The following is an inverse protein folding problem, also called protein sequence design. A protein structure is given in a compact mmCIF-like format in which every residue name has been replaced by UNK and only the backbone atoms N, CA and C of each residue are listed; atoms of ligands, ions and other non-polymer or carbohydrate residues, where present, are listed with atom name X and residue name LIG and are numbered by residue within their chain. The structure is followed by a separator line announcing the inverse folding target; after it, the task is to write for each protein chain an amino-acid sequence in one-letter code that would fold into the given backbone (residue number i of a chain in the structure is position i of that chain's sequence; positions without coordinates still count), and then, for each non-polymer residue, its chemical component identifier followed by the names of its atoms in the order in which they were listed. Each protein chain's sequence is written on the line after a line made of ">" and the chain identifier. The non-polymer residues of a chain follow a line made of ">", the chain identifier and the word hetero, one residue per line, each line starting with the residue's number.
data_IF_507828977585
#
_entry.id   IF_507828977585
#
_cell.length_a   1.000
_cell.length_b   1.000
_cell.length_c   1.000
_cell.angle_alpha   90.00
_cell.angle_beta   90.00
_cell.angle_gamma   90.00
#
_symmetry.space_group_name_H-M   'P 1'
#
loop_
_entity.id
_entity.type
_entity.pdbx_description
1 polymer ?
#
# COMPACT_ATOMS: atom_id res chain seq x y z
N UNK A 1 14.65 29.29 -9.32
CA UNK A 1 14.24 28.77 -8.31
C UNK A 1 15.93 28.36 -6.93
N UNK A 2 17.01 28.74 -7.23
CA UNK A 2 18.20 28.52 -6.10
C UNK A 2 18.55 29.51 -6.02
N UNK A 3 17.75 30.87 -5.52
CA UNK A 3 18.09 32.15 -5.38
C UNK A 3 17.02 32.26 -3.67
N UNK A 4 16.33 31.62 -3.34
CA UNK A 4 15.72 31.89 -2.03
C UNK A 4 14.75 30.46 -1.71
N UNK A 5 15.60 29.37 -1.70
CA UNK A 5 14.63 27.91 -1.16
C UNK A 5 14.05 28.15 0.05
N UNK A 6 14.06 28.89 0.92
CA UNK A 6 13.26 28.60 1.84
C UNK A 6 12.12 30.12 2.35
N UNK A 7 11.57 30.39 1.17
CA UNK A 7 10.74 31.03 1.29
C UNK A 7 9.39 30.22 1.14
N UNK A 8 8.25 30.84 2.17
CA UNK A 8 6.63 30.08 1.84
C UNK A 8 5.91 30.34 0.33
N UNK A 9 6.94 31.11 -0.20
CA UNK A 9 5.82 31.13 -1.54
C UNK A 9 6.42 30.16 -2.50
N UNK A 10 7.47 29.50 -2.26
CA UNK A 10 8.13 28.78 -3.17
C UNK A 10 7.73 27.35 -2.68
N UNK A 11 7.12 27.07 -1.80
CA UNK A 11 6.31 25.94 -1.24
C UNK A 11 4.88 25.88 -1.92
N UNK A 12 4.57 27.14 -2.08
CA UNK A 12 3.27 27.13 -2.67
C UNK A 12 2.70 27.30 -4.55
N UNK A 13 4.16 27.86 -4.46
CA UNK A 13 4.62 27.68 -5.82
C UNK A 13 5.09 26.13 -6.63
N UNK A 14 5.44 25.90 -6.02
CA UNK A 14 6.13 24.41 -6.08
C UNK A 14 4.81 23.27 -6.29
N UNK A 15 3.67 23.67 -5.73
CA UNK A 15 2.38 22.99 -5.35
C UNK A 15 1.76 22.77 -6.97
N UNK A 16 1.42 23.97 -7.05
CA UNK A 16 0.99 24.87 -8.39
C UNK A 16 1.29 24.33 -9.66
N UNK A 17 2.72 24.35 -9.76
CA UNK A 17 4.17 23.56 -11.15
C UNK A 17 3.62 22.53 -11.30
N UNK A 18 3.58 22.01 -9.80
CA UNK A 18 3.37 20.10 -10.00
C UNK A 18 1.78 20.05 -10.61
N UNK A 19 0.86 20.96 -10.13
CA UNK A 19 -0.82 20.54 -10.84
C UNK A 19 -0.67 20.67 -12.25
N UNK A 20 0.54 22.25 -12.37
CA UNK A 20 0.12 22.07 -14.12
C UNK A 20 0.97 21.02 -14.73
N UNK A 21 2.44 20.24 -14.18
CA UNK A 21 2.81 19.12 -14.80
C UNK A 21 1.92 18.31 -14.68
N UNK A 22 1.15 17.45 -13.61
CA UNK A 22 -0.01 16.73 -14.02
C UNK A 22 -0.83 16.91 -14.59
N UNK A 23 -1.48 18.18 -15.01
CA UNK A 23 -1.79 18.41 -16.36
C UNK A 23 -1.85 18.42 -17.95
N UNK A 24 -0.54 18.83 -17.60
CA UNK A 24 0.69 18.44 -19.37
C UNK A 24 0.76 16.84 -19.33
N UNK A 25 0.78 15.82 -18.49
CA UNK A 25 1.12 14.71 -18.78
C UNK A 25 2.21 14.13 -17.92
N UNK A 26 2.95 15.72 -17.49
CA UNK A 26 4.38 14.89 -17.09
C UNK A 26 4.41 14.45 -15.70
N UNK A 27 3.52 13.28 -15.82
CA UNK A 27 3.73 12.29 -14.46
C UNK A 27 4.55 12.31 -13.63
N UNK A 28 5.78 12.17 -14.02
CA UNK A 28 6.83 11.75 -13.55
C UNK A 28 7.67 13.05 -12.74
N UNK A 29 7.37 14.10 -13.53
CA UNK A 29 7.88 15.53 -13.10
C UNK A 29 6.56 16.18 -12.00
N UNK A 30 6.03 15.87 -12.38
CA UNK A 30 4.72 15.96 -11.15
C UNK A 30 5.21 15.76 -10.03
N UNK A 31 4.88 14.21 -9.79
CA UNK A 31 5.26 13.59 -8.21
C UNK A 31 6.35 13.61 -7.98
N UNK A 32 7.77 14.41 -8.46
CA UNK A 32 9.38 14.81 -7.93
C UNK A 32 8.56 15.89 -6.86
N UNK A 33 7.50 16.81 -7.68
CA UNK A 33 7.36 18.27 -7.59
C UNK A 33 6.12 18.39 -6.10
N UNK A 34 5.47 17.17 -6.15
CA UNK A 34 4.44 16.85 -5.10
C UNK A 34 4.96 16.38 -3.93
N UNK A 35 5.61 15.15 -3.96
CA UNK A 35 6.79 14.29 -3.18
C UNK A 35 7.64 15.40 -2.68
N UNK A 36 8.02 16.40 -3.55
CA UNK A 36 9.10 17.70 -2.43
C UNK A 36 8.06 18.61 -1.79
N UNK A 37 7.24 19.16 -2.58
CA UNK A 37 5.98 19.45 -0.93
C UNK A 37 5.86 19.20 -0.16
N UNK A 38 5.66 18.19 0.18
CA UNK A 38 5.17 16.63 1.33
C UNK A 38 6.01 16.96 2.17
N UNK A 39 7.51 17.07 2.12
CA UNK A 39 8.83 16.73 2.37
C UNK A 39 9.35 18.12 2.55
N UNK A 40 8.74 19.26 2.44
CA UNK A 40 9.48 20.65 2.65
C UNK A 40 8.68 21.34 4.00
N UNK A 41 7.31 21.08 4.08
CA UNK A 41 6.52 21.49 4.88
C UNK A 41 5.44 20.52 5.72
N UNK A 42 5.46 19.79 6.51
CA UNK A 42 5.05 18.74 7.03
C UNK A 42 3.79 19.32 7.99
N UNK A 43 3.79 20.55 7.80
CA UNK A 43 2.26 21.37 8.62
C UNK A 43 1.73 22.23 7.52
N UNK A 44 2.33 22.18 6.22
CA UNK A 44 1.59 22.76 4.68
C UNK A 44 0.26 22.75 4.61
N UNK A 45 -0.31 24.02 4.04
CA UNK A 45 -1.58 23.64 3.67
C UNK A 45 -2.40 22.48 2.69
N UNK A 46 -0.67 22.34 1.78
CA UNK A 46 -1.29 21.61 0.64
C UNK A 46 -0.50 19.90 1.09
N UNK A 47 0.11 19.53 2.20
CA UNK A 47 0.59 18.57 2.73
C UNK A 47 -0.71 17.40 2.04
N UNK A 48 -1.63 17.45 2.42
CA UNK A 48 -2.43 16.00 1.95
C UNK A 48 -2.72 16.19 0.42
N UNK A 49 -2.92 17.10 -0.14
CA UNK A 49 -3.14 16.98 -1.67
C UNK A 49 -2.15 16.61 -2.40
N UNK A 50 -0.81 16.96 -1.90
CA UNK A 50 0.37 16.55 -2.68
C UNK A 50 0.85 15.55 -2.52
N UNK A 51 0.42 14.70 -1.16
CA UNK A 51 0.80 13.75 -0.37
C UNK A 51 0.06 12.25 -1.76
N UNK A 52 -1.38 13.03 -1.82
CA UNK A 52 -1.78 11.99 -2.77
C UNK A 52 -1.90 11.67 -4.44
N UNK A 53 -1.97 12.81 -4.62
CA UNK A 53 -1.48 13.40 -5.91
C UNK A 53 -0.13 12.75 -6.58
N UNK A 54 0.92 13.14 -5.52
CA UNK A 54 2.05 12.39 -5.59
C UNK A 54 1.80 10.20 -6.09
N UNK A 55 1.37 10.26 -5.53
CA UNK A 55 0.80 8.80 -5.68
C UNK A 55 0.18 8.29 -7.13
N UNK A 56 -0.51 9.47 -7.27
CA UNK A 56 -1.36 9.66 -8.49
C UNK A 56 -0.61 9.49 -9.56
N UNK A 57 -0.02 10.44 -9.59
CA UNK A 57 1.05 10.70 -10.86
C UNK A 57 1.69 9.53 -11.03
N UNK A 58 2.54 8.89 -10.17
CA UNK A 58 3.04 7.30 -10.09
C UNK A 58 2.37 6.81 -10.49
N UNK A 59 0.92 5.96 -10.58
CA UNK A 59 0.13 5.45 -10.65
C UNK A 59 -0.03 5.63 -12.69
N UNK A 60 -0.21 6.74 -12.98
CA UNK A 60 -0.69 7.52 -14.00
C UNK A 60 0.70 7.24 -14.82
N UNK A 61 2.06 7.17 -14.55
CA UNK A 61 3.81 6.61 -15.23
C UNK A 61 3.71 5.63 -15.36
N UNK A 62 3.32 4.53 -14.49
CA UNK A 62 3.67 3.44 -14.20
C UNK A 62 2.21 2.54 -14.53
N UNK A 63 1.40 2.77 -15.14
CA UNK A 63 -0.01 2.19 -15.68
C UNK A 63 -0.70 1.12 -14.35
N UNK A 64 -0.18 1.49 -12.93
CA UNK A 64 -0.49 0.26 -12.52
C UNK A 64 -2.05 0.35 -12.02
N UNK A 65 -2.89 0.65 -12.85
CA UNK A 65 -4.39 0.99 -12.40
C UNK A 65 -5.12 -0.43 -12.37
N UNK A 66 -4.47 -1.37 -12.54
CA UNK A 66 -5.22 -2.82 -13.20
C UNK A 66 -5.44 -3.41 -12.17
N UNK A 67 -4.24 -3.25 -10.91
CA UNK A 67 -4.25 -4.53 -9.73
C UNK A 67 -5.70 -4.14 -8.95
N UNK A 68 -7.00 -5.40 -9.45
CA UNK A 68 -7.61 -5.76 -8.64
C UNK A 68 -7.54 -7.02 -7.61
N UNK A 69 -8.04 -7.03 -6.81
CA UNK A 69 -7.52 -7.93 -5.47
C UNK A 69 -8.22 -9.03 -6.35
N UNK A 70 -7.31 -9.70 -6.46
CA UNK A 70 -7.18 -11.18 -7.28
C UNK A 70 -7.67 -12.24 -5.93
N UNK A 71 -8.52 -13.38 -6.24
CA UNK A 71 -8.86 -14.27 -5.19
C UNK A 71 -7.90 -15.46 -5.16
N UNK A 72 -7.57 -15.36 -6.80
CA UNK A 72 -6.47 -16.11 -7.07
C UNK A 72 -5.02 -16.66 -6.40
N UNK A 73 -5.02 -17.55 -5.97
CA UNK A 73 -3.53 -17.73 -5.10
C UNK A 73 -2.73 -17.68 -6.27
N UNK A 74 -1.56 -17.32 -7.03
CA UNK A 74 -1.15 -17.34 -8.04
C UNK A 74 -0.40 -18.77 -7.45
N UNK A 75 -0.37 -19.15 -8.87
CA UNK A 75 0.17 -20.68 -9.25
C UNK A 75 1.78 -20.45 -9.38
N UNK A 76 2.78 -20.39 -8.22
CA UNK A 76 3.93 -19.78 -8.69
C UNK A 76 4.89 -20.96 -8.39
N UNK A 77 5.55 -21.30 -9.77
CA UNK A 77 6.56 -22.37 -10.01
C UNK A 77 7.77 -21.84 -9.15
N UNK A 78 8.28 -20.80 -9.11
CA UNK A 78 9.34 -20.11 -8.62
C UNK A 78 8.94 -19.36 -7.52
N UNK A 79 9.55 -19.36 -6.20
CA UNK A 79 9.20 -17.74 -5.06
C UNK A 79 10.11 -17.13 -4.60
N UNK A 80 11.64 -17.37 -5.35
CA UNK A 80 12.40 -16.36 -5.51
C UNK A 80 12.38 -14.99 -5.48
N UNK A 81 12.60 -13.87 -4.55
CA UNK A 81 12.12 -12.61 -4.44
C UNK A 81 12.76 -12.25 -5.59
N UNK A 82 11.78 -11.19 -6.63
CA UNK A 82 12.24 -10.48 -7.33
C UNK A 82 12.74 -8.91 -7.33
N UNK A 83 13.29 -8.40 -8.20
CA UNK A 83 13.69 -6.74 -7.68
C UNK A 83 12.36 -6.36 -7.62
N UNK A 84 12.12 -5.14 -7.09
CA UNK A 84 11.16 -4.43 -7.76
C UNK A 84 11.91 -3.07 -8.34
N UNK A 85 11.82 -3.10 -9.16
CA UNK A 85 12.12 -1.76 -10.48
C UNK A 85 11.56 -0.29 -10.01
N UNK A 86 12.45 0.50 -10.15
CA UNK A 86 12.23 2.25 -10.05
C UNK A 86 10.62 3.22 -9.27
N UNK A 87 10.03 2.31 -10.66
CA UNK A 87 8.65 2.64 -10.49
C UNK A 87 8.27 2.33 -9.26
N UNK A 88 7.95 1.00 -9.07
CA UNK A 88 7.24 0.66 -7.89
C UNK A 88 7.78 0.87 -7.06
N UNK A 89 9.44 1.08 -6.77
CA UNK A 89 9.98 1.81 -5.35
C UNK A 89 9.15 2.99 -5.35
N UNK A 90 9.35 4.23 -5.70
CA UNK A 90 9.10 5.52 -5.64
C UNK A 90 7.64 5.48 -5.35
N UNK A 91 6.98 4.60 -5.69
CA UNK A 91 5.06 3.98 -5.65
C UNK A 91 5.12 3.57 -4.01
N UNK A 92 6.08 3.01 -3.41
CA UNK A 92 6.02 2.68 -2.20
C UNK A 92 6.41 3.30 -1.64
N UNK A 93 7.04 4.39 -1.67
CA UNK A 93 7.80 5.39 -1.32
C UNK A 93 6.84 6.46 -0.70
N UNK A 94 6.01 7.08 -2.08
CA UNK A 94 5.09 8.04 -2.08
C UNK A 94 3.58 7.16 -1.04
N UNK A 95 3.35 5.93 -1.37
CA UNK A 95 2.41 5.72 -0.25
C UNK A 95 2.56 5.36 1.40
N UNK A 96 4.46 4.99 1.27
CA UNK A 96 4.72 5.23 3.02
C UNK A 96 4.58 6.55 3.49
N UNK A 97 5.05 7.35 2.43
CA UNK A 97 5.54 8.86 3.02
C UNK A 97 3.77 9.55 3.41
N UNK A 98 2.63 8.88 2.76
CA UNK A 98 0.91 9.58 2.81
C UNK A 98 0.46 9.05 4.16
N UNK A 99 1.12 7.16 4.02
CA UNK A 99 0.94 6.82 5.71
C UNK A 99 1.28 7.31 6.92
N UNK A 100 2.46 7.72 6.86
CA UNK A 100 2.97 8.14 8.12
C UNK A 100 3.13 10.08 8.34
N UNK A 101 2.84 10.82 7.21
CA UNK A 101 2.56 12.16 7.26
C UNK A 101 1.07 12.67 7.20
N UNK A 102 0.17 12.26 7.02
CA UNK A 102 -0.81 12.50 6.28
C UNK A 102 -2.19 11.41 6.74
N UNK A 103 -1.76 10.56 6.77
CA UNK A 103 -3.10 9.52 7.09
C UNK A 103 -3.83 9.70 8.57
N UNK A 104 -5.17 9.74 8.74
CA UNK A 104 -5.61 9.79 9.43
C UNK A 104 -6.45 8.37 9.63
N UNK A 105 -6.60 7.94 11.59
CA UNK A 105 -7.66 7.14 11.78
C UNK A 105 -8.57 6.49 10.36
N UNK A 106 -9.29 8.27 10.46
CA UNK A 106 -10.89 7.88 9.57
C UNK A 106 -10.71 8.38 8.01
N UNK A 107 -9.38 8.26 7.10
CA UNK A 107 -9.01 8.59 6.03
C UNK A 107 -9.28 6.92 4.99
N UNK A 108 -10.95 7.26 4.50
CA UNK A 108 -11.04 5.77 3.80
C UNK A 108 -10.47 5.67 2.62
N UNK A 109 -9.02 6.18 1.93
CA UNK A 109 -7.61 5.67 1.22
C UNK A 109 -7.23 4.81 1.89
N UNK A 110 -6.78 4.95 2.95
CA UNK A 110 -5.74 4.41 4.29
C UNK A 110 -5.49 2.95 3.70
N UNK A 111 -6.49 2.21 3.60
CA UNK A 111 -6.55 0.58 3.93
C UNK A 111 -6.52 0.25 1.92
N UNK A 112 -6.57 0.82 1.44
CA UNK A 112 -6.45 0.43 -0.50
C UNK A 112 -4.64 0.83 -0.15
N UNK A 113 -4.37 2.05 0.41
CA UNK A 113 -3.07 2.22 -0.02
C UNK A 113 -1.95 1.44 0.32
N UNK A 114 -2.38 0.88 1.95
CA UNK A 114 -1.42 0.09 2.59
C UNK A 114 -1.76 -1.35 1.57
N UNK A 115 -3.17 -1.70 1.55
CA UNK A 115 -3.15 -3.12 0.69
C UNK A 115 -2.24 -2.86 -0.28
N UNK A 116 -2.08 -2.34 -1.62
CA UNK A 116 -1.79 -1.96 -2.44
C UNK A 116 0.18 -2.24 -2.05
N UNK A 117 0.25 -1.30 -1.24
CA UNK A 117 1.41 -1.48 -0.77
C UNK A 117 2.14 -2.81 -0.39
N UNK A 118 1.31 -3.55 0.46
CA UNK A 118 1.47 -4.94 0.97
C UNK A 118 1.03 -6.32 -0.89
N UNK A 119 0.31 -6.01 -1.58
CA UNK A 119 0.05 -6.75 -2.67
C UNK A 119 1.59 -6.52 -3.52
N UNK A 120 1.95 -5.25 -3.75
CA UNK A 120 3.13 -5.04 -4.63
C UNK A 120 4.08 -5.90 -4.07
N UNK A 121 4.40 -5.85 -2.99
CA UNK A 121 5.57 -6.76 -2.29
C UNK A 121 4.97 -8.52 -2.47
N UNK A 122 4.21 -8.87 -2.17
CA UNK A 122 3.71 -10.18 -2.69
C UNK A 122 3.55 -10.51 -3.99
N UNK A 123 3.33 -10.10 -4.82
CA UNK A 123 3.49 -10.43 -6.33
C UNK A 123 5.03 -10.40 -6.72
N UNK A 124 6.16 -9.22 -6.06
CA UNK A 124 7.65 -9.86 -6.07
C UNK A 124 8.14 -10.93 -5.21
N UNK A 125 7.19 -11.50 -4.85
CA UNK A 125 7.64 -12.69 -4.19
C UNK A 125 8.62 -12.51 -2.47
N UNK A 126 8.73 -11.02 -2.24
CA UNK A 126 8.81 -10.00 -0.96
C UNK A 126 8.15 -10.59 -0.03
N UNK A 127 7.90 -12.19 0.76
CA UNK A 127 6.84 -12.09 1.22
C UNK A 127 6.72 -12.28 2.68
N UNK A 128 8.18 -11.79 3.30
CA UNK A 128 8.15 -10.97 4.87
C UNK A 128 7.39 -9.47 4.81
N UNK A 129 7.80 -9.32 4.04
CA UNK A 129 7.41 -8.02 4.05
C UNK A 129 5.96 -7.59 3.57
N UNK A 130 5.46 -8.53 2.85
CA UNK A 130 4.06 -8.21 2.14
C UNK A 130 3.39 -9.56 3.40
N UNK A 131 3.49 -10.32 3.87
CA UNK A 131 2.89 -9.99 5.77
C UNK A 131 2.66 -9.34 6.41
N UNK A 132 4.04 -8.62 6.68
CA UNK A 132 4.08 -7.80 7.73
C UNK A 132 2.75 -6.64 7.79
N UNK A 133 2.84 -6.26 6.31
CA UNK A 133 1.98 -5.39 5.93
C UNK A 133 0.47 -5.82 5.78
N UNK A 134 -0.01 -7.20 5.15
CA UNK A 134 -1.20 -7.30 5.51
C UNK A 134 -1.84 -7.83 6.87
N UNK A 135 -0.90 -8.17 7.78
CA UNK A 135 -1.25 -8.57 9.25
C UNK A 135 -1.30 -6.66 9.86
N UNK A 136 -1.04 -5.91 9.76
CA UNK A 136 -0.98 -4.72 9.70
C UNK A 136 -2.54 -4.24 9.26
N UNK A 137 -2.96 -4.04 8.47
CA UNK A 137 -4.49 -4.62 7.65
C UNK A 137 -5.38 -5.11 8.62
N UNK A 138 -4.88 -6.31 8.60
CA UNK A 138 -6.17 -6.95 9.80
C UNK A 138 -6.18 -6.33 10.62
N UNK A 139 -5.02 -6.22 11.34
CA UNK A 139 -5.34 -5.77 12.88
C UNK A 139 -5.75 -4.52 13.06
N UNK A 140 -5.65 -3.52 12.30
CA UNK A 140 -5.86 -2.13 12.72
C UNK A 140 -7.09 -1.64 11.69
N UNK A 141 -7.48 -2.36 10.99
CA UNK A 141 -8.64 -1.92 9.83
C UNK A 141 -9.55 -3.20 9.55
N UNK A 142 -10.28 -3.49 10.92
CA UNK A 142 -11.31 -4.26 11.00
C UNK A 142 -12.51 -3.92 10.55
N UNK A 143 -13.33 -4.81 9.45
CA UNK A 143 -14.95 -4.11 9.24
C UNK A 143 -14.40 -3.77 7.29
N UNK A 144 -13.29 -3.33 7.00
CA UNK A 144 -13.18 -2.88 5.47
C UNK A 144 -13.02 -4.23 4.59
N UNK A 145 -13.51 -4.71 3.62
CA UNK A 145 -13.44 -5.38 2.43
C UNK A 145 -12.14 -6.00 2.14
N UNK A 146 -11.19 -4.96 2.13
CA UNK A 146 -9.47 -5.63 2.12
C UNK A 146 -9.13 -6.61 3.27
N UNK A 147 -9.89 -6.26 4.42
CA UNK A 147 -8.86 -6.76 5.76
C UNK A 147 -9.44 -8.49 5.70
N UNK A 148 -10.49 -8.70 4.86
CA UNK A 148 -10.42 -10.48 3.97
C UNK A 148 -9.58 -11.44 3.91
N UNK A 149 -9.50 -9.72 2.20
CA UNK A 149 -8.41 -10.43 1.37
C UNK A 149 -6.88 -10.51 2.06
N UNK A 150 -6.14 -9.33 3.17
CA UNK A 150 -5.25 -9.19 3.97
C UNK A 150 -5.17 -10.70 4.49
N UNK A 151 -6.16 -10.92 5.23
CA UNK A 151 -6.04 -12.04 5.79
C UNK A 151 -5.44 -13.40 5.29
N UNK A 152 -6.34 -13.58 4.27
CA UNK A 152 -6.17 -15.35 3.13
C UNK A 152 -4.43 -14.78 2.68
N UNK A 153 -4.55 -13.33 2.02
CA UNK A 153 -3.21 -13.37 1.71
C UNK A 153 -2.21 -13.87 2.77
N UNK A 154 -2.18 -13.04 4.10
CA UNK A 154 -1.12 -13.52 4.81
C UNK A 154 -0.84 -14.69 5.17
N UNK A 155 -2.09 -15.38 5.46
CA UNK A 155 -1.39 -16.97 5.67
C UNK A 155 -0.66 -17.10 3.89
N UNK A 156 -1.47 -17.01 3.02
CA UNK A 156 -0.45 -17.64 2.01
C UNK A 156 0.88 -17.17 2.25
N UNK A 157 1.56 -16.02 2.87
CA UNK A 157 2.44 -15.80 2.88
C UNK A 157 3.42 -16.81 3.74
N UNK A 158 2.19 -16.62 4.61
CA UNK A 158 3.22 -17.76 5.90
C UNK A 158 3.22 -19.39 5.48
N UNK A 159 2.63 -19.53 4.63
CA UNK A 159 2.23 -20.71 3.73
C UNK A 159 3.98 -21.24 3.29
N UNK A 160 3.99 -20.35 1.98
CA UNK A 160 4.86 -20.39 1.44
C UNK A 160 6.16 -19.97 2.26
N UNK A 161 6.33 -19.42 3.06
CA UNK A 161 7.60 -19.43 4.30
C UNK A 161 7.28 -20.56 4.79
N UNK A 162 6.57 -21.43 4.94
CA UNK A 162 6.80 -22.20 5.70
C UNK A 162 6.71 -21.90 7.23
N UNK A 163 6.09 -21.19 7.61
CA UNK A 163 6.08 -20.52 9.09
C UNK A 163 4.97 -21.12 9.61
N UNK A 164 4.86 -22.10 9.65
CA UNK A 164 3.69 -22.67 10.19
C UNK A 164 3.58 -22.89 11.72
N UNK A 165 4.69 -22.34 12.38
CA UNK A 165 3.93 -21.63 13.67
C UNK A 165 3.13 -20.82 14.19
N UNK A 166 3.35 -19.64 12.98
CA UNK A 166 2.65 -18.73 13.00
C UNK A 166 1.38 -18.52 12.12
N UNK A 167 1.40 -19.57 11.55
CA UNK A 167 -0.14 -20.12 10.95
C UNK A 167 -1.30 -20.73 11.26
N UNK A 168 -0.49 -21.82 12.10
CA UNK A 168 -1.61 -22.71 13.35
C UNK A 168 -1.68 -21.40 14.13
N UNK A 169 -0.83 -20.26 14.64
CA UNK A 169 -1.59 -19.20 15.99
C UNK A 169 -2.53 -18.42 15.17
N UNK A 170 -2.07 -17.80 13.75
CA UNK A 170 -3.06 -16.90 13.28
C UNK A 170 -4.30 -17.39 12.51
N UNK A 171 -4.35 -18.94 11.93
CA UNK A 171 -5.73 -19.30 11.89
C UNK A 171 -6.66 -20.04 12.86
N UNK A 172 -6.49 -19.67 13.96
CA UNK A 172 -6.78 -19.76 15.30
C UNK A 172 -7.01 -18.54 15.96
N UNK A 173 -6.81 -17.28 15.87
CA UNK A 173 -7.36 -15.81 16.03
C UNK A 173 -8.22 -16.03 15.27
N UNK A 174 -8.22 -16.01 13.60
CA UNK A 174 -9.01 -15.62 12.57
C UNK A 174 -10.21 -16.31 12.23
N UNK A 175 -10.38 -17.87 13.03
CA UNK A 175 -11.27 -18.54 13.24
C UNK A 175 -12.49 -17.85 14.50
N UNK A 176 -11.94 -17.23 15.50
CA UNK A 176 -12.40 -16.49 16.51
C UNK A 176 -13.22 -15.01 16.25
N UNK A 177 -12.74 -14.30 15.11
CA UNK A 177 -12.88 -13.11 14.26
C UNK A 177 -14.12 -12.68 13.56
N UNK A 178 -15.86 -13.06 14.42
CA UNK A 178 -16.99 -13.08 13.43
C UNK A 178 -16.69 -12.38 12.70
N UNK A 179 -16.36 -11.20 12.16
CA UNK A 179 -16.27 -10.33 10.36
C UNK A 179 -15.26 -11.12 9.34
N UNK A 180 -14.21 -11.86 9.90
CA UNK A 180 -13.67 -12.67 9.05
C UNK A 180 -14.39 -14.00 8.62
N UNK A 181 -14.85 -14.47 9.31
CA UNK A 181 -15.38 -15.84 9.58
C UNK A 181 -17.36 -15.64 9.18
N UNK A 182 -17.37 -14.71 8.92
CA UNK A 182 -18.74 -14.23 8.19
C UNK A 182 -18.69 -14.38 6.27
N UNK A 183 -17.34 -14.20 6.21
CA UNK A 183 -16.68 -14.80 4.60
C UNK A 183 -16.78 -16.06 4.53
N UNK A 184 -17.66 -16.96 3.77
CA UNK A 184 -17.53 -18.37 3.97
C UNK A 184 -16.37 -19.09 3.32
N UNK A 185 -15.87 -18.15 2.32
CA UNK A 185 -14.58 -18.81 1.96
C UNK A 185 -13.53 -18.94 2.77
N UNK A 186 -13.06 -17.84 3.09
CA UNK A 186 -11.81 -17.43 4.03
C UNK A 186 -12.30 -18.81 5.49
N UNK A 187 -13.55 -18.39 5.34
CA UNK A 187 -13.84 -19.20 6.87
C UNK A 187 -13.70 -21.16 6.66
N UNK A 188 -14.36 -21.81 5.69
CA UNK A 188 -13.60 -22.79 4.91
C UNK A 188 -12.55 -23.31 4.91
N UNK A 189 -11.48 -21.99 4.17
CA UNK A 189 -9.86 -22.07 4.40
C UNK A 189 -9.12 -22.30 5.61
N UNK A 190 -9.59 -21.19 6.67
CA UNK A 190 -9.36 -21.46 7.44
C UNK A 190 -9.84 -23.03 8.54
N UNK A 191 -11.26 -23.18 8.26
CA UNK A 191 -11.46 -24.95 8.93
C UNK A 191 -10.25 -25.88 8.27
N UNK A 192 -9.75 -26.15 6.92
CA UNK A 192 -9.09 -26.54 6.36
C UNK A 192 -7.72 -27.06 6.88
N UNK A 193 -7.02 -25.77 7.50
CA UNK A 193 -5.71 -25.57 8.11
C UNK A 193 -5.68 -26.44 9.64
N UNK A 194 -6.74 -26.66 10.05
CA UNK A 194 -6.61 -26.72 11.65
C UNK A 194 -6.92 -28.70 11.41
N UNK A 195 -7.64 -28.78 10.53
CA UNK A 195 -8.07 -30.16 10.22
C UNK A 195 -6.57 -31.41 10.33
#
# INVERSE_FOLDING_TARGET
>A
VETFPDSKDIYVMTFFFAELLYKLEKWEEAAKNYTWVVKKDPEGKYLKDAAYAAILAYKKLYKTDEHQPSEKLVDRKNFKPRPLNEGEKRMLEAIDLYIEKVASPNDSKIVDLKYRAAYMYYEKNHFEKAAARFLDIVEKHHGDELTVFSANLYLDCLNILKDYENMDKYVRIFLKDSYLTENEELRRTLESWVE
#
